data_IF_683530067802
#
_entry.id   IF_683530067802
#
_cell.length_a   1.000
_cell.length_b   1.000
_cell.length_c   1.000
_cell.angle_alpha   90.00
_cell.angle_beta   90.00
_cell.angle_gamma   90.00
#
_symmetry.space_group_name_H-M   'P 1'
#
loop_
_entity.id
_entity.type
_entity.pdbx_description
1 polymer ?
#
# COMPACT_ATOMS: atom_id res chain seq x y z
N UNK A 1 1.87 19.70 6.67
CA UNK A 1 2.80 18.77 6.21
C UNK A 1 2.25 17.71 4.99
N UNK A 2 3.33 17.59 4.06
CA UNK A 2 2.25 17.08 2.84
C UNK A 2 2.68 15.62 2.95
N UNK A 3 1.53 14.54 3.29
CA UNK A 3 1.36 13.38 3.13
C UNK A 3 1.23 13.30 1.57
N UNK A 4 1.99 12.21 1.52
CA UNK A 4 2.00 11.68 0.21
C UNK A 4 1.63 10.24 0.11
N UNK A 5 0.86 9.55 -0.58
CA UNK A 5 0.76 8.06 -0.53
C UNK A 5 1.07 7.54 -2.06
N UNK A 6 1.89 6.35 -2.26
CA UNK A 6 2.16 5.79 -3.40
C UNK A 6 1.33 4.55 -2.68
N UNK A 7 0.59 4.18 -4.09
CA UNK A 7 -0.49 2.94 -4.41
C UNK A 7 -0.37 2.12 -5.49
N UNK A 8 0.08 0.76 -5.26
CA UNK A 8 -0.09 0.05 -6.55
C UNK A 8 -1.25 -0.86 -5.98
N UNK A 9 -2.08 -1.26 -7.39
CA UNK A 9 -3.08 -2.46 -7.39
C UNK A 9 -3.85 -2.77 -8.51
N UNK A 10 -3.19 -3.44 -8.93
CA UNK A 10 -3.74 -3.64 -10.69
C UNK A 10 -5.21 -3.84 -10.45
N UNK A 11 -6.06 -4.28 -9.77
CA UNK A 11 -7.44 -3.91 -10.23
C UNK A 11 -8.01 -2.22 -9.66
N UNK A 12 -8.18 -1.54 -11.00
CA UNK A 12 -8.46 -0.43 -11.12
C UNK A 12 -9.31 0.53 -9.94
N UNK A 13 -10.70 -0.05 -10.44
CA UNK A 13 -11.65 0.31 -9.48
C UNK A 13 -11.56 0.62 -8.50
N UNK A 14 -10.61 -0.70 -7.46
CA UNK A 14 -10.17 -0.74 -5.61
C UNK A 14 -8.90 0.56 -5.92
N UNK A 15 -8.38 0.82 -6.66
CA UNK A 15 -7.24 1.85 -6.59
C UNK A 15 -7.64 3.25 -7.15
N UNK A 16 -8.84 3.64 -7.72
CA UNK A 16 -9.38 4.91 -7.65
C UNK A 16 -10.23 5.36 -6.88
N UNK A 17 -10.98 4.20 -5.76
CA UNK A 17 -12.09 4.05 -4.63
C UNK A 17 -10.86 4.67 -3.61
N UNK A 18 -9.36 4.15 -3.22
CA UNK A 18 -8.44 4.94 -2.20
C UNK A 18 -7.57 5.95 -2.96
N UNK A 19 -7.71 6.62 -4.23
CA UNK A 19 -6.92 7.83 -4.66
C UNK A 19 -8.41 8.84 -3.93
N UNK A 20 -9.93 8.45 -4.81
CA UNK A 20 -10.63 9.49 -4.51
C UNK A 20 -10.42 9.99 -2.64
N UNK A 21 -10.21 8.64 -2.14
CA UNK A 21 -10.84 8.93 -0.53
C UNK A 21 -8.87 9.82 -0.37
N UNK A 22 -7.99 9.02 -0.33
CA UNK A 22 -7.01 10.03 0.42
C UNK A 22 -6.49 10.93 -0.33
N UNK A 23 -7.31 11.92 -1.61
CA UNK A 23 -7.41 13.06 -2.06
C UNK A 23 -8.37 13.86 -0.94
N UNK A 24 -9.29 13.59 -0.67
CA UNK A 24 -10.03 14.23 -0.04
C UNK A 24 -9.53 14.40 1.66
N UNK A 25 -9.01 13.76 1.99
CA UNK A 25 -8.01 13.77 2.76
C UNK A 25 -6.72 14.32 2.93
N UNK A 26 -6.31 15.10 1.79
CA UNK A 26 -5.27 16.24 1.24
C UNK A 26 -4.04 15.36 1.48
N UNK A 27 -3.78 14.35 0.57
CA UNK A 27 -2.77 13.10 0.36
C UNK A 27 -2.38 14.04 -1.01
N UNK A 28 -1.24 13.79 -1.51
CA UNK A 28 -0.74 13.74 -2.88
C UNK A 28 -1.01 12.39 -3.26
N UNK A 29 -1.00 12.01 -4.67
CA UNK A 29 -1.00 10.47 -4.60
C UNK A 29 -0.40 9.90 -5.76
N UNK A 30 -0.28 9.10 -6.03
CA UNK A 30 1.01 8.81 -6.60
C UNK A 30 0.07 7.15 -7.40
N UNK A 31 -0.66 6.78 -8.10
CA UNK A 31 -0.95 5.50 -8.04
C UNK A 31 0.02 4.92 -9.61
N UNK A 32 -0.45 3.71 -9.12
CA UNK A 32 0.19 2.61 -10.07
C UNK A 32 -0.30 1.41 -10.06
N UNK A 33 -0.41 0.89 -11.17
CA UNK A 33 -1.15 -0.71 -11.36
C UNK A 33 -0.14 -1.72 -11.87
N UNK A 34 0.97 -1.63 -11.75
CA UNK A 34 2.18 -2.55 -12.05
C UNK A 34 3.20 -2.43 -10.58
N UNK A 35 4.03 -3.26 -9.90
CA UNK A 35 5.43 -3.32 -9.57
C UNK A 35 6.52 -2.27 -9.63
N UNK A 36 6.68 -2.85 -11.39
CA UNK A 36 7.69 -2.01 -12.07
C UNK A 36 7.15 -0.51 -11.76
N UNK A 37 6.01 -0.41 -12.01
CA UNK A 37 5.57 0.96 -12.36
C UNK A 37 6.04 1.65 -10.57
N UNK A 38 5.76 1.04 -9.49
CA UNK A 38 5.34 1.45 -7.96
C UNK A 38 7.18 1.54 -7.52
N UNK A 39 8.17 0.89 -8.36
CA UNK A 39 9.44 1.28 -8.15
C UNK A 39 10.15 2.04 -8.70
N UNK A 40 9.91 2.54 -9.99
CA UNK A 40 10.11 3.46 -10.31
C UNK A 40 9.59 4.80 -10.07
N UNK A 41 8.59 4.70 -9.21
CA UNK A 41 7.80 6.27 -8.47
C UNK A 41 8.12 6.40 -7.29
N UNK A 42 9.02 5.17 -6.36
CA UNK A 42 9.45 4.98 -5.49
C UNK A 42 10.31 6.30 -4.70
N UNK A 43 11.04 6.72 -5.93
CA UNK A 43 11.92 7.53 -4.87
C UNK A 43 11.68 9.56 -5.22
N UNK A 44 10.61 9.10 -6.18
CA UNK A 44 9.57 10.46 -7.07
C UNK A 44 8.48 11.09 -6.30
N UNK A 45 7.95 10.50 -5.91
CA UNK A 45 6.87 10.25 -4.71
C UNK A 45 7.28 10.74 -3.46
N UNK A 46 7.96 9.78 -3.13
CA UNK A 46 8.75 10.15 -1.30
C UNK A 46 7.81 9.64 -0.55
N UNK A 47 7.24 8.53 -0.33
CA UNK A 47 6.14 8.55 -0.11
C UNK A 47 5.96 8.24 2.00
N UNK A 48 4.87 9.06 2.73
CA UNK A 48 5.25 8.95 3.80
C UNK A 48 3.89 7.91 4.07
N UNK A 49 3.00 7.32 3.05
CA UNK A 49 2.47 6.31 3.10
C UNK A 49 2.02 5.75 2.30
N UNK A 50 2.11 4.12 2.33
CA UNK A 50 1.84 2.93 0.88
C UNK A 50 0.81 2.25 0.96
N UNK A 51 -0.18 1.74 -0.01
CA UNK A 51 -1.04 1.17 -0.20
C UNK A 51 -0.26 -0.10 -1.13
N UNK A 52 -0.38 -1.39 -0.25
CA UNK A 52 0.51 -2.39 -1.34
C UNK A 52 -0.54 -3.41 -1.40
N UNK A 53 -0.63 -3.69 -2.48
CA UNK A 53 -1.76 -5.32 -3.28
C UNK A 53 -0.90 -6.21 -2.87
N UNK A 54 -1.17 -7.40 -2.54
CA UNK A 54 -0.16 -8.58 -2.29
C UNK A 54 -0.16 -9.53 -3.34
N UNK A 55 -1.48 -9.06 -3.66
CA UNK A 55 -1.40 -10.35 -5.20
C UNK A 55 -1.68 -9.53 -5.89
N UNK A 56 -0.68 -9.59 -6.53
CA UNK A 56 -0.60 -9.28 -8.35
C UNK A 56 0.41 -10.26 -9.14
N UNK A 57 0.29 -10.20 -10.60
CA UNK A 57 0.30 -11.11 -11.63
C UNK A 57 1.65 -11.06 -11.77
N UNK A 58 2.40 -9.96 -11.58
CA UNK A 58 3.94 -9.93 -11.82
C UNK A 58 5.21 -10.09 -10.98
N UNK A 59 4.46 -9.27 -9.74
CA UNK A 59 5.37 -9.70 -8.33
C UNK A 59 4.77 -9.63 -7.20
N UNK A 60 4.59 -11.21 -6.47
CA UNK A 60 3.51 -11.08 -5.38
C UNK A 60 4.36 -10.14 -4.21
N UNK A 61 3.73 -9.29 -3.46
CA UNK A 61 3.82 -8.21 -1.87
C UNK A 61 4.88 -8.36 -1.48
N UNK A 62 5.18 -9.73 -1.07
CA UNK A 62 5.95 -10.05 -0.27
C UNK A 62 7.70 -9.69 -0.78
N UNK A 63 7.94 -9.83 -1.99
CA UNK A 63 9.14 -9.23 -2.61
C UNK A 63 9.37 -8.37 -2.88
N UNK A 64 8.07 -7.35 -3.10
CA UNK A 64 8.08 -5.71 -3.16
C UNK A 64 8.35 -5.34 -1.37
N UNK A 65 7.95 -5.87 -0.95
CA UNK A 65 8.08 -5.51 0.94
C UNK A 65 9.46 -5.64 1.11
N UNK A 66 10.18 -6.48 0.68
CA UNK A 66 11.51 -7.40 0.64
C UNK A 66 12.32 -6.32 0.01
N UNK A 67 12.52 -5.81 -0.87
CA UNK A 67 12.33 -4.48 -1.95
C UNK A 67 12.44 -3.30 -1.16
N UNK A 68 11.85 -2.96 -0.55
CA UNK A 68 11.30 -1.34 0.19
C UNK A 68 12.05 -1.99 1.60
N UNK A 69 12.48 -2.98 1.86
CA UNK A 69 13.01 -3.03 3.24
C UNK A 69 14.67 -2.77 2.81
N UNK A 70 15.16 -3.05 1.80
CA UNK A 70 16.46 -2.85 1.25
C UNK A 70 16.67 -1.59 1.54
N UNK A 71 15.91 -0.26 0.67
CA UNK A 71 15.88 0.66 0.60
C UNK A 71 15.80 1.61 2.33
N UNK A 72 15.26 1.05 3.38
CA UNK A 72 15.08 1.82 4.20
C UNK A 72 13.58 1.95 4.76
N UNK A 73 12.73 1.77 3.80
CA UNK A 73 11.98 2.26 3.73
C UNK A 73 10.80 2.22 5.38
N UNK A 74 10.80 3.63 5.47
CA UNK A 74 10.12 4.18 7.18
C UNK A 74 8.94 4.58 6.58
N UNK A 75 7.83 4.81 5.63
CA UNK A 75 6.70 4.83 5.42
C UNK A 75 5.35 3.90 6.00
N UNK A 76 4.83 4.22 6.54
CA UNK A 76 3.10 3.87 6.81
C UNK A 76 2.77 2.65 5.86
N UNK A 77 2.82 1.32 6.00
CA UNK A 77 2.32 0.65 5.19
C UNK A 77 1.00 -0.47 5.67
N UNK A 78 -0.08 0.02 4.46
CA UNK A 78 -1.08 -0.31 4.31
C UNK A 78 -1.32 -1.63 3.28
N UNK A 79 -1.21 -2.86 3.95
CA UNK A 79 -1.41 -3.99 3.00
C UNK A 79 -2.12 -4.13 2.84
N UNK A 80 -2.89 -4.48 1.17
CA UNK A 80 -4.54 -5.41 0.60
C UNK A 80 -4.11 -6.93 0.50
N UNK A 81 -4.90 -7.15 1.12
CA UNK A 81 -4.61 -8.89 1.02
C UNK A 81 -5.42 -9.56 0.27
N UNK A 82 -6.02 -8.92 -1.08
CA UNK A 82 -7.10 -9.26 -1.56
C UNK A 82 -8.53 -9.94 -0.84
N UNK A 83 -8.81 -10.69 -1.25
CA UNK A 83 -10.13 -11.36 -0.60
C UNK A 83 -9.85 -12.67 0.35
N UNK A 84 -8.47 -13.15 0.59
CA UNK A 84 -8.41 -13.87 2.01
C UNK A 84 -7.42 -12.88 2.83
N UNK A 85 -8.07 -12.57 3.99
CA UNK A 85 -7.56 -11.99 5.12
C UNK A 85 -6.23 -12.73 5.87
N UNK A 86 -6.34 -14.00 5.65
CA UNK A 86 -5.33 -14.66 6.53
C UNK A 86 -3.73 -14.60 5.76
N UNK A 87 -4.15 -14.07 4.15
CA UNK A 87 -2.60 -13.40 3.57
C UNK A 87 -2.20 -11.84 3.85
N UNK A 88 -3.30 -11.19 4.63
CA UNK A 88 -2.78 -9.96 5.27
C UNK A 88 -1.72 -10.01 6.39
N UNK A 89 -2.48 -11.30 7.40
CA UNK A 89 -1.26 -11.64 8.94
C UNK A 89 -0.26 -12.21 8.17
N UNK A 90 -0.22 -12.73 7.55
CA UNK A 90 1.15 -13.89 6.50
C UNK A 90 2.02 -12.08 6.26
N UNK A 91 1.69 -11.71 5.94
CA UNK A 91 2.26 -10.38 5.33
C UNK A 91 2.55 -9.24 6.27
N UNK A 92 1.86 -9.09 7.17
CA UNK A 92 2.51 -8.49 8.85
C UNK A 92 3.91 -8.81 9.24
N UNK A 93 3.52 -10.00 9.41
CA UNK A 93 4.65 -10.69 10.16
C UNK A 93 5.94 -10.61 9.48
N UNK A 94 6.05 -11.08 7.56
CA UNK A 94 7.13 -10.36 7.17
C UNK A 94 7.12 -9.21 7.18
N UNK A 95 6.56 -8.56 7.01
CA UNK A 95 6.83 -7.08 7.01
C UNK A 95 7.58 -7.05 8.75
N UNK A 96 7.26 -7.55 9.81
CA UNK A 96 7.93 -7.00 11.08
C UNK A 96 9.15 -7.66 10.79
N UNK A 97 9.85 -8.78 10.45
CA UNK A 97 10.77 -9.23 10.49
C UNK A 97 11.94 -8.82 9.41
N UNK A 98 11.05 -7.44 8.62
CA UNK A 98 12.29 -7.17 7.87
C UNK A 98 12.21 -5.35 8.69
N UNK A 99 11.74 -5.21 9.47
CA UNK A 99 11.64 -3.90 9.86
C UNK A 99 10.87 -2.78 9.34
N UNK A 100 10.11 -3.06 8.82
CA UNK A 100 8.68 -2.30 7.94
C UNK A 100 7.50 -1.87 8.91
N UNK A 101 7.05 -0.99 8.69
CA UNK A 101 6.26 -0.55 9.35
C UNK A 101 4.57 -0.75 9.01
N UNK A 102 3.99 -1.77 8.80
CA UNK A 102 2.84 -2.08 8.60
C UNK A 102 2.00 -1.56 9.49
N UNK A 103 0.77 -0.43 9.03
CA UNK A 103 -0.15 0.02 10.30
C UNK A 103 -1.50 -0.89 10.06
N UNK A 104 -1.39 -1.55 9.48
CA UNK A 104 -3.01 -1.93 9.41
C UNK A 104 -2.76 -2.73 7.82
N UNK A 105 -4.25 -3.85 7.69
CA UNK A 105 -4.38 -4.32 6.95
C UNK A 105 -5.95 -4.45 6.09
N UNK A 106 -6.03 -4.53 4.98
CA UNK A 106 -7.79 -4.45 4.36
C UNK A 106 -7.65 -5.81 3.85
N UNK A 107 -8.88 -6.48 3.52
CA UNK A 107 -9.08 -7.21 2.57
C UNK A 107 -10.30 -6.77 1.78
N UNK A 108 -10.05 -7.17 0.53
CA UNK A 108 -11.44 -7.13 -0.82
C UNK A 108 -12.47 -7.73 -0.70
N UNK A 109 -13.67 -6.97 -0.56
CA UNK A 109 -14.40 -5.80 -0.56
C UNK A 109 -13.93 -4.79 0.52
N UNK A 110 -13.38 -3.85 0.57
CA UNK A 110 -13.45 -3.02 1.59
C UNK A 110 -14.34 -1.29 1.45
N UNK A 111 -15.17 -1.11 2.81
CA UNK A 111 -15.95 -0.12 2.64
C UNK A 111 -15.08 1.63 2.56
N UNK A 112 -15.75 2.20 2.29
CA UNK A 112 -15.17 3.74 2.18
C UNK A 112 -14.43 4.24 3.50
N UNK A 113 -15.23 3.60 4.83
CA UNK A 113 -15.34 4.09 6.08
C UNK A 113 -13.92 3.70 6.78
N UNK A 114 -13.60 2.33 6.03
CA UNK A 114 -12.57 1.41 6.57
C UNK A 114 -10.96 2.22 6.02
N UNK A 115 -11.41 2.62 4.75
CA UNK A 115 -9.90 2.99 4.18
C UNK A 115 -9.99 4.54 4.53
N UNK A 116 -10.97 5.52 4.71
CA UNK A 116 -10.69 6.47 5.69
C UNK A 116 -9.75 6.81 6.85
N UNK A 117 -10.57 5.57 7.75
CA UNK A 117 -10.32 5.73 9.06
C UNK A 117 -8.36 5.00 9.14
N UNK A 118 -7.86 3.92 7.76
CA UNK A 118 -7.02 3.72 8.06
C UNK A 118 -5.83 4.95 7.36
N UNK A 119 -6.01 5.39 6.39
CA UNK A 119 -5.50 6.81 5.75
C UNK A 119 -5.01 7.87 7.07
N UNK A 120 -6.07 8.09 8.14
CA UNK A 120 -5.94 8.51 9.38
C UNK A 120 -4.85 8.41 10.19
N UNK A 121 -4.65 7.03 10.16
CA UNK A 121 -3.60 6.47 10.88
C UNK A 121 -2.60 7.44 11.41
#
# INVERSE_FOLDING_TARGET
MNRRLLLVDDEVEFSDIIERIAKKLDFEVCKTTHPSEFQRQYDTCNPTHIVLDMIMPEMDGIELMEWLAQRGCTAKIIVISGYNAQYGNTAKSAAASNGLNVVATLSKPFSVSAVRSILSL
#
